data_IF_540891337536
#
_entry.id   IF_540891337536
#
_cell.length_a   1.000
_cell.length_b   1.000
_cell.length_c   1.000
_cell.angle_alpha   90.00
_cell.angle_beta   90.00
_cell.angle_gamma   90.00
#
_symmetry.space_group_name_H-M   'P 1'
#
loop_
_entity.id
_entity.type
_entity.pdbx_description
1 polymer ?
#
# COMPACT_ATOMS: atom_id res chain seq x y z
N UNK A 1 2.04 -24.28 -15.71
CA UNK A 1 1.06 -25.44 -15.84
C UNK A 1 -0.70 -24.53 -16.20
N UNK A 2 -0.74 -24.71 -17.67
CA UNK A 2 -1.82 -23.93 -17.91
C UNK A 2 -3.14 -24.30 -16.91
N UNK A 3 -3.28 -23.63 -16.39
CA UNK A 3 -4.73 -24.51 -15.87
C UNK A 3 -6.11 -24.13 -16.82
N UNK A 4 -6.76 -25.23 -16.72
CA UNK A 4 -7.60 -25.27 -17.97
C UNK A 4 -8.74 -24.54 -17.40
N UNK A 5 -9.58 -23.55 -18.15
CA UNK A 5 -10.50 -22.45 -17.92
C UNK A 5 -11.90 -23.36 -17.01
N UNK A 6 -11.92 -24.97 -17.45
CA UNK A 6 -13.04 -25.68 -17.45
C UNK A 6 -13.39 -25.56 -15.54
N UNK A 7 -12.41 -25.44 -14.70
CA UNK A 7 -12.51 -25.60 -13.15
C UNK A 7 -13.16 -24.85 -12.67
N UNK A 8 -13.39 -23.28 -13.34
CA UNK A 8 -14.13 -22.28 -12.41
C UNK A 8 -15.69 -22.38 -12.43
N UNK A 9 -16.36 -23.26 -13.37
CA UNK A 9 -17.49 -23.16 -13.24
C UNK A 9 -18.28 -24.33 -12.73
N UNK A 10 -17.22 -25.20 -11.65
CA UNK A 10 -18.23 -26.25 -11.53
C UNK A 10 -18.66 -26.19 -9.92
N UNK A 11 -18.42 -24.75 -9.16
CA UNK A 11 -19.06 -24.98 -7.57
C UNK A 11 -20.41 -24.25 -7.81
N UNK A 12 -21.47 -25.00 -7.76
CA UNK A 12 -23.25 -24.56 -7.84
C UNK A 12 -23.23 -24.35 -6.38
N UNK A 13 -22.19 -24.18 -5.02
CA UNK A 13 -22.08 -23.57 -4.03
C UNK A 13 -21.46 -22.11 -4.18
N UNK A 14 -21.76 -21.11 -4.46
CA UNK A 14 -21.53 -19.92 -4.54
C UNK A 14 -20.08 -19.17 -3.65
N UNK A 15 -18.98 -19.06 -4.13
CA UNK A 15 -17.61 -18.61 -2.96
C UNK A 15 -18.05 -17.87 -1.97
N UNK A 16 -17.67 -17.60 -0.94
CA UNK A 16 -18.07 -17.20 0.14
C UNK A 16 -17.66 -15.66 0.33
N UNK A 17 -16.02 -15.71 -0.49
CA UNK A 17 -15.46 -14.51 -0.31
C UNK A 17 -14.11 -14.85 -1.99
N UNK A 18 -14.13 -13.31 -2.53
CA UNK A 18 -13.22 -13.48 -3.64
C UNK A 18 -12.30 -12.15 -2.61
N UNK A 19 -10.80 -12.11 -3.35
CA UNK A 19 -10.13 -10.94 -3.18
C UNK A 19 -8.85 -10.85 -4.29
N UNK A 20 -8.92 -9.98 -4.90
CA UNK A 20 -8.85 -9.26 -5.97
C UNK A 20 -7.17 -8.68 -5.47
N UNK A 21 -6.08 -9.16 -5.73
CA UNK A 21 -5.05 -8.67 -5.38
C UNK A 21 -4.19 -9.05 -4.80
N UNK A 22 -3.22 -10.13 -4.77
CA UNK A 22 -2.28 -11.13 -3.62
C UNK A 22 -1.35 -10.36 -3.55
N UNK A 23 -1.18 -9.02 -3.45
CA UNK A 23 -0.08 -8.22 -2.54
C UNK A 23 -0.55 -8.23 -0.75
N UNK A 24 0.40 -6.97 -0.10
CA UNK A 24 0.54 -7.18 1.14
C UNK A 24 -0.54 -7.53 1.91
N UNK A 25 -1.55 -6.44 1.11
CA UNK A 25 -2.96 -6.11 1.53
C UNK A 25 -3.67 -7.24 1.34
N UNK A 26 -4.04 -8.16 0.49
CA UNK A 26 -5.28 -9.31 0.16
C UNK A 26 -4.07 -11.01 0.84
N UNK A 27 -2.74 -10.56 1.16
CA UNK A 27 -2.62 -11.66 2.12
C UNK A 27 -3.17 -11.14 3.07
N UNK A 28 -3.06 -10.13 4.11
CA UNK A 28 -3.16 -9.79 5.26
C UNK A 28 -4.31 -10.19 5.73
N UNK A 29 -5.39 -10.32 5.11
CA UNK A 29 -6.77 -10.82 5.36
C UNK A 29 -6.64 -12.11 5.34
N UNK A 30 -5.75 -13.11 5.13
CA UNK A 30 -5.48 -14.48 5.16
C UNK A 30 -5.13 -14.77 6.39
N UNK A 31 -3.86 -13.79 6.74
CA UNK A 31 -3.33 -13.79 7.83
C UNK A 31 -3.95 -13.72 9.26
N UNK A 32 -4.97 -12.48 9.21
CA UNK A 32 -6.15 -12.47 10.13
C UNK A 32 -6.80 -13.28 10.33
N UNK A 33 -7.21 -13.93 9.41
CA UNK A 33 -8.16 -15.18 9.52
C UNK A 33 -7.41 -16.38 10.17
N UNK A 34 -6.03 -16.92 9.50
CA UNK A 34 -5.72 -17.86 10.33
C UNK A 34 -4.84 -17.63 12.18
N UNK A 35 -4.53 -16.11 12.27
CA UNK A 35 -4.30 -15.70 13.46
C UNK A 35 -5.53 -16.01 14.39
N UNK A 36 -6.97 -15.14 13.92
CA UNK A 36 -8.01 -15.54 15.23
C UNK A 36 -8.90 -16.83 14.81
N UNK A 37 -8.51 -17.87 13.94
CA UNK A 37 -8.69 -19.21 14.20
C UNK A 37 -7.35 -19.74 14.97
N UNK A 38 -6.42 -19.70 14.83
CA UNK A 38 -5.26 -19.99 15.90
C UNK A 38 -5.59 -19.47 17.38
N UNK A 39 -6.24 -18.84 17.48
CA UNK A 39 -5.96 -17.88 19.00
C UNK A 39 -7.88 -18.18 19.13
N UNK A 40 -8.50 -18.97 19.01
CA UNK A 40 -9.78 -19.19 18.82
C UNK A 40 -10.58 -18.14 19.12
N UNK A 41 -10.59 -17.05 18.46
CA UNK A 41 -10.93 -15.58 18.76
C UNK A 41 -11.92 -15.98 17.81
N UNK A 42 -13.32 -14.92 18.12
CA UNK A 42 -14.34 -14.74 17.04
C UNK A 42 -15.14 -15.60 16.89
N UNK A 43 -15.63 -16.26 15.72
CA UNK A 43 -16.25 -17.71 15.32
C UNK A 43 -15.50 -18.18 14.35
N UNK A 44 -14.58 -18.81 14.88
CA UNK A 44 -13.25 -19.45 14.59
C UNK A 44 -13.92 -20.61 13.09
N UNK A 45 -15.09 -21.48 13.44
CA UNK A 45 -15.66 -22.09 12.41
C UNK A 45 -16.41 -21.77 11.39
N UNK A 46 -16.99 -20.25 11.40
CA UNK A 46 -17.19 -19.87 9.96
C UNK A 46 -16.00 -19.12 9.42
N UNK A 47 -15.09 -18.68 10.01
CA UNK A 47 -13.77 -18.04 9.63
C UNK A 47 -13.00 -19.26 8.56
N UNK A 48 -13.01 -20.63 9.46
CA UNK A 48 -12.60 -21.68 8.39
C UNK A 48 -13.40 -22.11 7.41
N UNK A 49 -14.91 -21.62 7.24
CA UNK A 49 -15.20 -21.58 5.90
C UNK A 49 -15.39 -20.48 4.75
N UNK A 50 -14.96 -19.72 5.82
CA UNK A 50 -14.85 -18.38 4.41
C UNK A 50 -13.39 -18.58 4.12
N UNK A 51 -12.40 -19.24 4.98
CA UNK A 51 -10.84 -19.52 4.27
C UNK A 51 -10.68 -20.58 3.48
N UNK A 52 -11.80 -21.75 3.41
CA UNK A 52 -12.30 -23.20 2.90
C UNK A 52 -12.56 -22.51 1.15
N UNK A 53 -13.62 -21.27 1.11
CA UNK A 53 -14.29 -21.01 0.56
C UNK A 53 -13.98 -19.70 -0.66
N UNK A 54 -12.73 -19.06 0.16
CA UNK A 54 -12.31 -18.33 -0.71
C UNK A 54 -11.56 -18.61 -2.05
N UNK A 55 -11.64 -17.46 -2.73
CA UNK A 55 -10.96 -17.17 -4.10
C UNK A 55 -9.91 -16.28 -4.14
N UNK A 56 -8.67 -16.06 -4.50
CA UNK A 56 -8.27 -15.28 -4.85
C UNK A 56 -7.47 -15.16 -6.30
N UNK A 57 -7.65 -13.73 -7.04
CA UNK A 57 -6.93 -13.31 -8.28
C UNK A 57 -5.25 -12.56 -7.95
N UNK A 58 -4.44 -12.71 -8.90
CA UNK A 58 -3.68 -12.31 -8.61
C UNK A 58 -3.02 -11.57 -10.28
N UNK A 59 -3.15 -10.64 -11.17
CA UNK A 59 -2.95 -10.59 -12.12
C UNK A 59 -1.72 -10.73 -12.44
N UNK A 60 -0.31 -10.70 -11.52
CA UNK A 60 0.99 -11.03 -11.94
C UNK A 60 1.38 -12.57 -11.46
N UNK A 61 1.87 -12.94 -12.55
CA UNK A 61 2.62 -14.11 -12.51
C UNK A 61 2.99 -15.04 -10.72
N UNK A 62 3.27 -13.43 -9.92
CA UNK A 62 3.62 -14.39 -8.48
C UNK A 62 2.63 -12.95 -8.02
N UNK A 63 2.17 -13.83 -6.60
CA UNK A 63 1.64 -13.06 -5.32
C UNK A 63 2.69 -12.25 -4.91
N UNK A 64 2.78 -10.90 -3.84
CA UNK A 64 3.70 -10.59 -2.92
C UNK A 64 3.52 -8.96 -3.53
N UNK A 65 3.12 -8.62 -4.81
CA UNK A 65 3.18 -7.24 -5.21
C UNK A 65 4.30 -6.64 -5.03
N UNK A 66 4.86 -5.19 -5.23
CA UNK A 66 6.33 -5.25 -5.99
C UNK A 66 6.96 -4.28 -5.06
N UNK A 67 6.46 -4.45 -3.90
CA UNK A 67 6.92 -3.53 -2.34
C UNK A 67 7.99 -3.99 -2.36
N UNK A 68 8.78 -4.81 -2.35
CA UNK A 68 10.13 -5.56 -2.25
C UNK A 68 10.94 -5.68 -3.14
N UNK A 69 10.45 -4.57 -4.55
CA UNK A 69 11.21 -4.32 -5.43
C UNK A 69 11.81 -3.08 -5.12
N UNK A 70 11.21 -2.02 -4.52
CA UNK A 70 11.82 -0.49 -3.99
C UNK A 70 13.47 -0.09 -3.63
N UNK A 71 14.05 -0.02 -4.08
CA UNK A 71 15.50 0.20 -3.45
C UNK A 71 15.45 1.23 -2.54
N UNK A 72 15.25 1.25 -1.22
CA UNK A 72 14.78 2.23 -0.31
C UNK A 72 14.91 1.59 0.73
N UNK A 73 15.25 2.26 1.91
CA UNK A 73 15.06 1.23 3.03
C UNK A 73 14.01 1.39 3.52
N UNK A 74 13.77 0.13 4.61
CA UNK A 74 12.24 0.67 5.37
C UNK A 74 11.67 1.24 6.53
N UNK A 75 10.82 2.00 6.21
CA UNK A 75 10.26 3.18 7.29
C UNK A 75 9.94 2.49 8.42
N UNK A 76 9.57 1.11 8.87
CA UNK A 76 9.44 0.77 9.87
C UNK A 76 10.25 0.02 10.48
N UNK A 77 10.71 -0.74 12.10
CA UNK A 77 11.16 -1.31 12.49
C UNK A 77 11.02 -2.90 11.56
N UNK A 78 12.38 -4.25 11.24
CA UNK A 78 12.33 -5.22 11.46
C UNK A 78 11.17 -6.08 11.67
N UNK A 79 11.61 -5.87 13.26
CA UNK A 79 10.31 -6.55 14.38
C UNK A 79 8.84 -6.24 14.10
N UNK A 80 8.43 -4.63 13.58
CA UNK A 80 7.44 -4.94 13.69
C UNK A 80 6.62 -5.38 12.07
N UNK A 81 7.83 -5.36 11.03
CA UNK A 81 6.83 -6.34 9.75
C UNK A 81 6.44 -7.77 9.75
N UNK A 82 6.52 -8.15 11.12
CA UNK A 82 6.48 -9.58 10.98
C UNK A 82 5.13 -9.65 12.14
N UNK A 83 4.86 -8.86 13.08
CA UNK A 83 3.97 -8.31 14.24
C UNK A 83 2.56 -8.97 13.77
N UNK A 84 2.35 -9.02 12.57
CA UNK A 84 0.96 -9.27 11.86
C UNK A 84 0.83 -11.04 11.56
N UNK A 85 1.73 -12.03 11.88
CA UNK A 85 2.04 -13.23 11.71
C UNK A 85 2.08 -13.81 13.29
N UNK A 86 0.53 -14.21 13.84
CA UNK A 86 0.60 -14.96 14.91
C UNK A 86 1.04 -16.09 15.13
N UNK A 87 1.11 -16.87 16.48
CA UNK A 87 1.41 -17.87 17.45
C UNK A 87 0.44 -19.05 16.46
N UNK A 88 0.56 -20.19 16.62
CA UNK A 88 -0.08 -21.10 15.87
C UNK A 88 -0.65 -20.79 14.41
N UNK A 89 -0.44 -20.19 13.38
CA UNK A 89 -0.13 -20.38 12.06
C UNK A 89 0.33 -20.81 11.44
N UNK A 90 0.21 -21.35 9.98
CA UNK A 90 0.80 -22.26 8.77
C UNK A 90 2.04 -20.78 8.47
N UNK A 91 2.46 -19.90 9.04
CA UNK A 91 3.40 -19.29 9.21
C UNK A 91 4.04 -18.72 9.64
N UNK A 92 4.17 -19.35 11.03
CA UNK A 92 4.66 -18.82 12.40
C UNK A 92 6.22 -19.22 11.58
N UNK A 93 6.35 -20.35 11.06
CA UNK A 93 8.02 -20.80 10.65
C UNK A 93 8.42 -19.31 10.06
N UNK A 94 7.96 -18.85 9.11
CA UNK A 94 8.37 -17.43 8.36
C UNK A 94 8.57 -16.65 9.08
N UNK A 95 7.83 -16.32 9.96
CA UNK A 95 8.21 -15.13 11.23
C UNK A 95 9.61 -15.68 12.39
N UNK A 96 9.54 -16.62 12.64
CA UNK A 96 10.91 -17.23 13.65
C UNK A 96 12.38 -17.34 13.32
N UNK A 97 12.03 -17.56 11.86
CA UNK A 97 13.05 -17.40 10.59
C UNK A 97 13.47 -16.34 10.44
N UNK A 98 12.93 -15.31 9.91
CA UNK A 98 13.06 -14.07 9.68
C UNK A 98 13.57 -13.40 10.97
N UNK A 99 13.13 -13.30 12.14
CA UNK A 99 13.46 -12.68 13.52
C UNK A 99 15.01 -13.48 14.13
N UNK A 100 15.26 -14.68 13.77
CA UNK A 100 16.29 -15.27 14.10
C UNK A 100 17.41 -14.74 12.86
N UNK A 101 17.25 -14.13 11.66
CA UNK A 101 18.37 -13.43 11.13
C UNK A 101 19.30 -12.49 11.67
N UNK A 102 20.49 -12.38 11.79
CA UNK A 102 20.89 -10.81 12.58
C UNK A 102 21.14 -9.97 11.31
N UNK A 103 20.94 -9.50 10.43
CA UNK A 103 20.29 -8.34 9.88
C UNK A 103 19.43 -7.63 10.10
N UNK A 104 17.85 -8.61 10.70
CA UNK A 104 16.94 -7.89 11.30
C UNK A 104 17.06 -7.32 12.83
N UNK A 105 18.03 -7.58 13.68
CA UNK A 105 18.69 -5.98 13.95
C UNK A 105 18.96 -5.06 14.01
N UNK A 106 19.12 -4.49 12.53
CA UNK A 106 19.43 -3.76 12.03
C UNK A 106 18.51 -2.62 12.37
N UNK A 107 18.85 -1.14 12.70
CA UNK A 107 17.75 -0.16 12.84
C UNK A 107 17.38 0.62 11.23
N UNK A 108 18.23 0.07 9.97
CA UNK A 108 17.71 0.51 9.07
C UNK A 108 18.17 -0.94 8.34
N UNK A 109 17.02 -1.34 7.67
CA UNK A 109 16.94 -2.38 6.89
C UNK A 109 16.18 -2.15 5.08
N UNK A 110 17.00 -2.36 4.53
CA UNK A 110 16.27 -2.55 2.84
C UNK A 110 15.26 -3.19 3.00
N UNK A 111 14.06 -2.15 1.66
CA UNK A 111 13.07 -3.23 1.71
C UNK A 111 13.11 -4.70 1.02
N UNK A 112 14.43 -4.47 -0.27
CA UNK A 112 14.40 -5.88 -0.29
C UNK A 112 14.75 -6.73 0.03
N UNK A 113 15.76 -6.44 1.45
CA UNK A 113 16.41 -7.15 1.88
C UNK A 113 15.39 -7.68 3.02
N UNK A 114 14.14 -6.95 3.17
CA UNK A 114 12.83 -7.42 4.06
C UNK A 114 12.58 -8.74 3.03
N UNK A 115 12.02 -8.16 1.79
CA UNK A 115 11.12 -9.23 0.50
C UNK A 115 11.76 -10.74 0.81
N UNK A 116 13.48 -10.51 0.65
CA UNK A 116 14.27 -12.04 0.31
C UNK A 116 14.19 -12.90 1.64
N UNK A 117 13.86 -11.91 3.05
CA UNK A 117 13.88 -12.82 4.03
C UNK A 117 12.50 -12.99 4.83
N UNK A 118 11.50 -12.24 4.51
CA UNK A 118 10.06 -12.12 4.95
C UNK A 118 9.17 -12.49 4.13
N UNK A 119 9.09 -11.70 3.06
CA UNK A 119 7.93 -11.73 1.64
C UNK A 119 8.00 -12.65 1.21
N UNK A 120 8.99 -13.18 0.23
CA UNK A 120 9.13 -13.94 -0.97
C UNK A 120 8.46 -15.56 0.12
N UNK A 121 9.48 -16.01 1.15
CA UNK A 121 9.41 -17.05 1.90
C UNK A 121 7.83 -17.20 2.26
N UNK A 122 6.60 -15.80 3.20
CA UNK A 122 5.80 -15.91 3.07
C UNK A 122 4.58 -16.21 1.58
N UNK A 123 5.11 -15.70 0.45
CA UNK A 123 4.77 -15.81 -0.60
C UNK A 123 4.50 -17.16 -0.84
N UNK A 124 5.52 -18.51 -0.71
CA UNK A 124 5.98 -19.12 -1.36
C UNK A 124 5.07 -20.19 0.43
N UNK A 125 4.66 -20.09 1.48
CA UNK A 125 3.91 -20.52 2.53
C UNK A 125 2.35 -20.27 2.01
N UNK A 126 2.08 -18.94 1.64
CA UNK A 126 0.91 -18.63 1.20
C UNK A 126 0.56 -19.21 -0.40
N UNK A 127 1.18 -19.73 -0.95
CA UNK A 127 1.06 -20.83 -2.18
C UNK A 127 0.79 -22.13 -1.95
N UNK A 128 1.31 -22.57 -1.26
CA UNK A 128 0.91 -23.63 -0.51
C UNK A 128 0.05 -24.03 0.40
N UNK A 129 -0.29 -23.15 1.37
CA UNK A 129 -1.64 -23.00 1.74
C UNK A 129 -2.77 -22.82 1.18
N UNK A 130 -2.60 -21.63 0.03
CA UNK A 130 -4.20 -21.49 -0.13
C UNK A 130 -4.34 -22.35 -1.78
N UNK A 131 -3.35 -22.85 -2.08
CA UNK A 131 -3.26 -24.13 -3.35
C UNK A 131 -4.15 -23.55 -4.63
N UNK A 132 -4.71 -24.56 -4.57
CA UNK A 132 -5.98 -24.53 -5.76
C UNK A 132 -6.82 -23.01 -5.36
N UNK A 133 -6.62 -22.34 -4.76
CA UNK A 133 -7.72 -21.15 -4.59
C UNK A 133 -6.97 -19.96 -4.65
N UNK A 134 -5.55 -19.49 -4.93
CA UNK A 134 -4.92 -18.93 -5.47
C UNK A 134 -4.48 -18.89 -6.94
N UNK A 135 -5.07 -18.21 -7.86
CA UNK A 135 -5.18 -17.73 -9.13
C UNK A 135 -4.03 -17.05 -9.77
N UNK A 136 -3.10 -17.12 -10.55
CA UNK A 136 -2.04 -16.14 -10.74
C UNK A 136 -2.50 -15.83 -12.51
N UNK A 137 -2.03 -14.75 -12.72
CA UNK A 137 -1.90 -14.55 -13.88
C UNK A 137 -3.50 -14.60 -14.98
N UNK A 138 -4.16 -13.82 -13.86
CA UNK A 138 -5.82 -13.37 -14.01
C UNK A 138 -5.77 -12.30 -13.81
N UNK A 139 -5.94 -11.54 -14.53
CA UNK A 139 -6.52 -10.06 -14.27
C UNK A 139 -8.18 -9.68 -14.17
N UNK A 140 -8.68 -9.54 -13.02
CA UNK A 140 -10.39 -9.15 -12.97
C UNK A 140 -10.05 -7.69 -13.27
N UNK A 141 -11.29 -7.49 -14.52
CA UNK A 141 -11.12 -6.10 -15.25
C UNK A 141 -12.94 -5.74 -14.94
N UNK A 142 -13.71 -6.75 -14.82
CA UNK A 142 -14.96 -6.03 -14.54
C UNK A 142 -15.54 -6.88 -13.25
N UNK A 143 -16.53 -5.86 -12.51
CA UNK A 143 -17.39 -6.71 -11.15
C UNK A 143 -18.37 -6.27 -11.35
N UNK A 144 -19.37 -7.50 -11.24
CA UNK A 144 -20.89 -7.04 -11.35
C UNK A 144 -21.82 -7.73 -9.79
N UNK A 145 -22.14 -6.36 -9.75
CA UNK A 145 -23.00 -6.56 -7.87
C UNK A 145 -24.36 -6.68 -8.26
N UNK A 146 -24.66 -7.61 -7.91
CA UNK A 146 -26.39 -7.67 -8.12
C UNK A 146 -27.02 -7.46 -6.31
N UNK A 147 -27.79 -8.05 -5.77
CA UNK A 147 -28.20 -8.40 -4.77
C UNK A 147 -27.77 -9.61 -4.13
N UNK A 148 -27.00 -9.11 -2.97
CA UNK A 148 -26.32 -10.11 -2.22
C UNK A 148 -25.19 -11.00 -3.25
N UNK A 149 -24.91 -10.50 -4.09
CA UNK A 149 -23.66 -11.44 -4.97
C UNK A 149 -23.00 -10.54 -5.61
N UNK A 150 -21.45 -10.96 -5.75
CA UNK A 150 -20.33 -9.93 -6.16
C UNK A 150 -19.63 -11.24 -7.41
N UNK A 151 -20.19 -11.06 -8.56
CA UNK A 151 -19.39 -11.68 -10.15
C UNK A 151 -18.48 -11.03 -10.36
N UNK A 152 -17.41 -11.63 -10.75
CA UNK A 152 -15.95 -10.87 -11.55
C UNK A 152 -15.94 -11.79 -12.41
N UNK A 153 -14.91 -10.68 -13.60
CA UNK A 153 -14.71 -11.21 -15.20
C UNK A 153 -13.04 -11.02 -15.54
N UNK A 154 -12.64 -11.43 -16.49
CA UNK A 154 -11.36 -11.19 -17.10
C UNK A 154 -11.45 -9.97 -17.77
N UNK A 155 -10.35 -9.74 -18.34
CA UNK A 155 -10.36 -9.20 -19.31
C UNK A 155 -11.35 -9.16 -20.86
N UNK A 156 -11.58 -10.90 -21.55
CA UNK A 156 -12.22 -10.99 -22.04
C UNK A 156 -14.12 -11.09 -21.76
N UNK A 157 -14.29 -10.45 -20.46
CA UNK A 157 -15.47 -10.65 -20.18
C UNK A 157 -16.21 -12.25 -19.99
N UNK A 158 -15.00 -12.91 -19.44
CA UNK A 158 -15.51 -14.19 -18.95
C UNK A 158 -16.06 -14.55 -17.50
N UNK A 159 -16.57 -15.24 -17.31
CA UNK A 159 -17.09 -15.05 -15.49
C UNK A 159 -15.68 -15.99 -15.10
N UNK A 160 -15.10 -15.58 -13.90
CA UNK A 160 -14.35 -16.03 -12.90
C UNK A 160 -14.51 -16.94 -11.94
N UNK A 161 -15.49 -15.49 -11.19
CA UNK A 161 -16.59 -16.56 -10.10
C UNK A 161 -17.63 -15.47 -9.51
N UNK A 162 -18.22 -16.07 -8.67
CA UNK A 162 -19.22 -15.35 -7.75
C UNK A 162 -18.87 -15.65 -6.07
N UNK A 163 -19.44 -14.65 -5.45
CA UNK A 163 -19.56 -14.46 -4.09
C UNK A 163 -20.20 -14.00 -3.34
N UNK A 164 -20.57 -14.36 -1.92
CA UNK A 164 -21.38 -12.91 -1.26
C UNK A 164 -20.55 -11.67 -0.72
N UNK A 165 -19.23 -11.56 -0.85
CA UNK A 165 -18.37 -10.57 -0.05
C UNK A 165 -17.40 -10.91 -1.51
N UNK A 166 -16.82 -9.46 -1.89
CA UNK A 166 -15.06 -9.06 -2.51
C UNK A 166 -14.38 -8.19 -2.52
N UNK A 167 -13.08 -8.42 -1.87
CA UNK A 167 -11.87 -7.49 -1.10
C UNK A 167 -11.42 -6.94 -2.52
N UNK A 168 -11.55 -5.86 -2.70
CA UNK A 168 -10.32 -4.74 -3.63
C UNK A 168 -9.39 -4.85 -2.88
N UNK A 169 -7.71 -5.51 -3.17
CA UNK A 169 -6.88 -4.92 -2.86
C UNK A 169 -5.72 -4.64 -3.82
N UNK A 170 -6.17 -3.93 -5.04
CA UNK A 170 -5.11 -4.07 -6.18
C UNK A 170 -4.54 -3.24 -6.63
N UNK A 171 -3.76 -2.65 -5.47
CA UNK A 171 -2.81 -1.84 -5.12
C UNK A 171 -2.92 -0.63 -5.83
N UNK A 172 -1.89 0.49 -6.22
CA UNK A 172 -2.36 1.44 -7.09
C UNK A 172 -1.47 2.03 -7.89
N UNK A 173 -1.51 3.06 -8.34
CA UNK A 173 -0.78 3.84 -9.67
C UNK A 173 -0.36 5.07 -8.97
N UNK A 174 0.88 5.70 -9.47
CA UNK A 174 0.56 7.33 -10.15
C UNK A 174 0.76 7.49 -11.26
N UNK A 175 -0.63 8.79 -11.06
CA UNK A 175 -1.12 9.11 -12.15
C UNK A 175 -0.74 10.59 -12.75
N UNK A 176 0.27 10.75 -13.60
CA UNK A 176 0.40 11.94 -14.35
C UNK A 176 -0.53 12.98 -14.34
N UNK A 177 0.24 14.02 -13.44
CA UNK A 177 -0.40 15.35 -13.26
C UNK A 177 -0.63 16.38 -14.24
N UNK A 178 -1.83 16.96 -14.72
CA UNK A 178 -1.84 17.07 -16.59
C UNK A 178 -1.08 18.26 -17.06
N UNK A 179 -0.30 18.95 -15.57
CA UNK A 179 0.93 20.22 -15.83
C UNK A 179 1.93 19.70 -16.64
N UNK A 180 2.16 18.17 -16.32
CA UNK A 180 3.91 17.63 -16.69
C UNK A 180 3.81 16.75 -18.36
N UNK A 181 2.40 16.64 -18.16
CA UNK A 181 2.26 16.11 -19.54
C UNK A 181 3.33 16.61 -21.24
N UNK A 182 3.43 17.86 -20.55
CA UNK A 182 4.27 18.68 -22.06
C UNK A 182 6.38 17.92 -21.38
N UNK A 183 6.21 17.36 -20.41
CA UNK A 183 7.71 17.29 -20.30
C UNK A 183 7.63 15.68 -19.81
N UNK A 184 6.96 15.22 -20.47
CA UNK A 184 6.77 13.36 -20.81
C UNK A 184 8.14 12.74 -20.91
N UNK A 185 9.30 13.62 -21.97
CA UNK A 185 10.59 13.11 -22.04
C UNK A 185 11.38 12.46 -20.80
N UNK A 186 10.93 13.89 -20.06
CA UNK A 186 12.06 13.83 -18.56
C UNK A 186 11.56 14.08 -17.54
N UNK A 187 9.70 13.29 -17.33
CA UNK A 187 9.25 13.31 -16.08
C UNK A 187 9.23 11.84 -16.26
N UNK A 188 8.98 11.27 -14.66
CA UNK A 188 9.15 10.07 -14.28
C UNK A 188 8.16 9.93 -13.03
N UNK A 189 7.51 8.84 -12.49
CA UNK A 189 6.92 8.61 -11.70
C UNK A 189 7.61 8.07 -10.03
N UNK A 190 7.75 8.76 -8.80
CA UNK A 190 8.48 8.05 -7.82
C UNK A 190 8.89 6.65 -7.74
N UNK A 191 7.09 5.52 -8.00
CA UNK A 191 7.38 4.63 -7.93
C UNK A 191 8.61 3.68 -8.74
N UNK A 192 8.34 4.36 -10.28
CA UNK A 192 9.65 3.70 -11.60
C UNK A 192 10.45 4.20 -11.01
N UNK A 193 10.90 5.58 -10.44
CA UNK A 193 12.18 5.51 -10.26
C UNK A 193 13.03 4.97 -9.26
N UNK A 194 12.28 4.55 -8.19
CA UNK A 194 12.51 4.06 -7.04
C UNK A 194 12.92 2.05 -7.68
N UNK A 195 12.25 2.09 -8.38
CA UNK A 195 12.45 -0.13 -8.83
C UNK A 195 13.76 0.20 -9.88
N UNK A 196 14.36 1.24 -10.64
CA UNK A 196 15.52 1.29 -11.55
C UNK A 196 16.71 1.23 -11.11
N UNK A 197 17.02 -0.17 -11.62
CA UNK A 197 18.28 -0.76 -11.77
C UNK A 197 19.67 0.61 -12.33
N UNK A 198 19.53 1.23 -13.37
CA UNK A 198 20.30 1.46 -13.91
C UNK A 198 19.73 3.04 -14.17
N UNK A 199 20.34 4.01 -14.96
CA UNK A 199 20.63 5.17 -15.62
C UNK A 199 19.71 5.61 -16.68
N UNK A 200 19.48 4.34 -17.69
CA UNK A 200 19.12 4.26 -19.14
C UNK A 200 17.82 5.04 -19.49
N UNK A 201 17.66 6.06 -20.41
CA UNK A 201 16.62 6.64 -20.87
C UNK A 201 16.51 8.47 -19.86
N UNK A 202 17.68 8.28 -19.06
CA UNK A 202 17.75 9.72 -17.69
C UNK A 202 18.69 10.31 -18.86
N UNK A 203 17.96 11.30 -19.00
CA UNK A 203 18.64 12.63 -19.66
C UNK A 203 20.32 13.12 -18.66
N UNK A 204 21.20 12.98 -19.62
CA UNK A 204 22.67 13.43 -18.71
C UNK A 204 23.12 15.05 -19.13
N UNK A 205 23.86 15.37 -18.28
CA UNK A 205 23.81 16.61 -18.00
C UNK A 205 24.03 17.68 -16.50
N UNK A 206 23.66 18.89 -16.62
CA UNK A 206 24.20 19.78 -15.48
C UNK A 206 22.68 20.46 -15.03
N UNK A 207 21.54 20.08 -15.40
CA UNK A 207 20.26 20.85 -15.63
C UNK A 207 19.66 20.34 -14.28
N UNK A 208 18.82 21.19 -13.44
CA UNK A 208 18.59 20.96 -11.59
C UNK A 208 17.71 19.61 -12.07
N UNK A 209 17.57 18.44 -11.21
CA UNK A 209 16.23 17.87 -10.72
C UNK A 209 15.35 18.32 -10.00
N UNK A 210 14.20 18.24 -10.17
CA UNK A 210 13.00 18.87 -9.78
C UNK A 210 12.00 17.11 -9.44
N UNK A 211 12.12 17.36 -8.17
CA UNK A 211 11.16 16.39 -7.22
C UNK A 211 9.78 17.31 -6.95
N UNK A 212 8.87 16.66 -6.96
CA UNK A 212 7.38 17.14 -6.77
C UNK A 212 6.64 16.31 -5.72
N UNK A 213 6.53 17.06 -4.62
CA UNK A 213 6.21 16.35 -3.32
C UNK A 213 7.39 16.50 -2.01
N UNK A 214 6.52 16.14 -0.81
CA UNK A 214 7.70 16.29 0.33
C UNK A 214 7.20 14.96 1.91
N UNK A 215 6.65 13.93 0.88
CA UNK A 215 6.74 12.64 2.01
C UNK A 215 7.46 11.92 1.87
N UNK A 216 7.37 10.73 2.29
CA UNK A 216 8.51 9.56 2.27
C UNK A 216 8.74 9.25 1.08
N UNK A 217 7.93 9.54 -0.10
CA UNK A 217 8.40 8.97 -1.55
C UNK A 217 9.28 9.67 -2.43
N UNK A 218 9.21 11.18 -2.33
CA UNK A 218 9.80 12.52 -2.32
C UNK A 218 11.18 12.04 -1.57
N UNK A 219 11.25 11.97 -0.46
CA UNK A 219 12.37 11.81 0.39
C UNK A 219 13.31 10.28 0.29
N UNK A 220 12.58 9.42 0.04
CA UNK A 220 13.06 7.95 -1.17
C UNK A 220 13.73 8.70 -2.51
N UNK A 221 13.03 9.43 -3.26
CA UNK A 221 13.89 10.06 -4.10
C UNK A 221 15.35 10.12 -3.96
N UNK A 222 15.27 11.63 -3.44
CA UNK A 222 15.69 12.53 -3.16
C UNK A 222 17.20 11.89 -2.17
N UNK A 223 17.04 10.76 -1.21
CA UNK A 223 17.89 10.31 -0.48
C UNK A 223 18.01 9.16 -1.39
N UNK A 224 18.16 8.63 -2.40
CA UNK A 224 18.30 7.94 -3.34
C UNK A 224 19.63 8.31 -4.50
N UNK A 225 18.73 10.01 -5.05
CA UNK A 225 20.09 10.41 -5.71
C UNK A 225 21.26 10.97 -4.99
N UNK A 226 20.91 11.26 -3.75
CA UNK A 226 22.02 11.67 -2.71
C UNK A 226 23.44 10.80 -2.27
N UNK A 227 23.10 9.68 -1.93
CA UNK A 227 23.71 8.34 -1.30
C UNK A 227 23.34 6.93 -2.22
N UNK A 228 22.93 6.64 -3.32
CA UNK A 228 22.96 5.49 -3.82
C UNK A 228 24.09 5.95 -4.53
N UNK A 229 25.55 4.95 -4.45
CA UNK A 229 26.37 5.38 -5.61
C UNK A 229 26.09 5.70 -7.09
N UNK A 230 25.20 5.20 -7.97
CA UNK A 230 24.81 5.25 -9.14
C UNK A 230 24.05 6.79 -9.15
N UNK A 231 22.99 6.72 -8.65
CA UNK A 231 22.85 8.11 -8.78
C UNK A 231 23.00 9.28 -7.82
N UNK A 232 23.95 9.07 -7.29
CA UNK A 232 24.47 9.87 -6.65
C UNK A 232 25.95 10.59 -7.44
N UNK A 233 26.45 9.36 -8.40
CA UNK A 233 27.27 10.47 -9.61
C UNK A 233 26.44 10.64 -10.39
N UNK A 234 25.56 10.26 -10.94
CA UNK A 234 24.15 10.90 -12.01
C UNK A 234 23.79 12.59 -11.46
N UNK A 235 23.89 12.65 -10.12
CA UNK A 235 23.42 13.56 -9.69
C UNK A 235 24.26 15.01 -9.21
N UNK A 236 25.63 14.05 -9.39
CA UNK A 236 26.91 15.02 -9.00
C UNK A 236 26.73 16.51 -9.65
N UNK A 237 26.50 17.22 -9.36
CA UNK A 237 27.04 19.06 -9.47
C UNK A 237 25.46 19.92 -10.16
N UNK A 238 24.39 18.61 -9.78
CA UNK A 238 23.19 19.29 -9.95
C UNK A 238 22.57 19.69 -8.84
N UNK A 239 21.74 20.88 -9.11
CA UNK A 239 20.65 21.14 -8.17
C UNK A 239 19.56 20.30 -7.97
N UNK A 240 19.65 19.84 -6.74
CA UNK A 240 18.29 18.90 -6.20
C UNK A 240 17.21 20.03 -5.91
N UNK A 241 15.47 20.31 -6.56
CA UNK A 241 14.77 20.62 -6.26
C UNK A 241 13.49 20.11 -5.66
N UNK A 242 13.28 20.25 -4.31
CA UNK A 242 11.82 19.55 -4.43
C UNK A 242 10.73 20.85 -3.81
N UNK A 243 9.40 20.63 -4.60
CA UNK A 243 8.63 21.65 -4.72
C UNK A 243 7.17 20.73 -3.77
N UNK A 244 7.03 21.75 -2.94
CA UNK A 244 6.24 21.53 -1.56
C UNK A 244 4.75 22.54 -1.91
N UNK A 245 4.07 21.68 -1.25
CA UNK A 245 2.22 22.76 -0.90
C UNK A 245 2.38 22.76 -0.01
N UNK A 246 2.45 22.05 1.02
CA UNK A 246 2.99 22.03 2.82
C UNK A 246 3.46 23.35 3.19
N UNK A 247 3.13 24.24 4.07
CA UNK A 247 4.43 25.00 4.88
C UNK A 247 5.05 24.21 5.68
N UNK A 248 4.65 23.17 6.57
CA UNK A 248 5.17 22.25 7.00
C UNK A 248 5.54 21.23 6.90
N UNK A 249 6.81 20.55 6.63
CA UNK A 249 7.26 18.84 6.77
C UNK A 249 6.69 18.00 7.93
N UNK A 250 5.50 17.13 7.99
CA UNK A 250 5.55 16.47 8.80
C UNK A 250 6.33 15.18 9.46
N UNK A 251 7.17 15.45 10.54
CA UNK A 251 8.13 14.33 11.32
C UNK A 251 7.04 13.77 12.01
N UNK A 252 7.42 12.12 12.18
CA UNK A 252 6.85 11.26 13.14
C UNK A 252 7.67 11.68 14.44
N UNK A 253 7.79 11.51 15.65
CA UNK A 253 8.62 11.92 16.54
C UNK A 253 7.91 11.84 18.03
N UNK A 254 8.60 11.85 18.75
CA UNK A 254 7.58 12.49 20.17
C UNK A 254 7.98 13.71 20.68
N UNK A 255 6.79 14.58 21.57
CA UNK A 255 6.90 15.82 22.18
C UNK A 255 8.00 16.35 22.22
N UNK A 256 9.08 15.14 23.24
CA UNK A 256 10.13 15.99 23.39
C UNK A 256 11.22 16.45 22.21
N UNK A 257 11.50 15.01 21.57
CA UNK A 257 12.07 15.05 19.92
C UNK A 257 11.20 16.70 19.28
N UNK A 258 10.05 17.00 18.88
CA UNK A 258 9.62 18.41 18.40
C UNK A 258 10.27 19.24 19.38
N UNK A 259 10.06 19.60 20.01
CA UNK A 259 10.10 20.29 21.10
C UNK A 259 11.76 20.66 21.06
N UNK A 260 12.68 19.34 21.11
CA UNK A 260 14.26 20.19 20.85
C UNK A 260 14.82 20.41 19.36
N UNK A 261 13.75 19.62 18.52
CA UNK A 261 14.08 20.29 17.02
C UNK A 261 12.90 20.80 16.47
N UNK A 262 12.93 22.05 17.41
CA UNK A 262 11.47 22.87 17.24
C UNK A 262 10.70 22.82 15.51
N UNK A 263 10.36 21.66 15.65
CA UNK A 263 9.13 21.33 14.85
C UNK A 263 7.39 21.77 15.69
N UNK A 264 7.20 22.55 14.66
CA UNK A 264 5.48 22.42 14.91
C UNK A 264 4.69 22.12 14.78
N UNK A 265 3.96 21.76 15.78
CA UNK A 265 2.77 20.68 15.61
C UNK A 265 1.61 21.15 16.72
N UNK A 266 0.36 21.02 16.25
CA UNK A 266 -0.98 20.71 17.38
C UNK A 266 -0.85 19.98 18.04
N UNK A 267 -0.67 20.01 19.20
CA UNK A 267 -1.07 19.21 20.39
C UNK A 267 -2.39 18.34 20.47
N UNK A 268 -3.65 18.96 20.34
CA UNK A 268 -4.50 18.59 20.32
C UNK A 268 -5.16 17.75 19.13
N UNK A 269 -4.19 18.22 17.89
CA UNK A 269 -4.84 17.47 16.34
C UNK A 269 -3.99 16.78 15.51
N UNK A 270 -2.43 16.39 16.14
CA UNK A 270 -1.55 16.44 15.43
C UNK A 270 -0.99 14.98 16.34
N UNK A 271 -1.18 14.94 17.47
CA UNK A 271 -0.52 13.76 18.66
C UNK A 271 -1.25 12.78 18.63
N UNK A 272 -1.29 11.52 18.21
CA UNK A 272 -2.08 10.37 18.68
C UNK A 272 -2.45 9.93 20.17
N UNK A 273 -2.90 9.75 20.16
CA UNK A 273 -4.00 9.54 21.82
C UNK A 273 -3.55 8.27 22.11
N UNK A 274 -2.89 7.26 21.04
CA UNK A 274 -2.68 5.91 21.70
C UNK A 274 -1.28 5.60 22.16
N UNK A 275 -0.44 6.75 21.32
CA UNK A 275 1.22 6.17 20.92
C UNK A 275 1.45 7.28 21.56
N UNK A 276 1.15 8.91 22.15
CA UNK A 276 1.32 9.90 22.80
C UNK A 276 2.86 10.43 21.20
N UNK A 277 2.79 9.78 20.28
CA UNK A 277 3.66 10.52 18.72
C UNK A 277 2.96 11.11 18.15
N UNK A 278 3.78 12.45 17.90
CA UNK A 278 3.11 13.15 16.94
C UNK A 278 3.30 13.20 15.23
N UNK A 279 2.94 13.19 14.24
CA UNK A 279 2.95 12.83 13.11
C UNK A 279 2.57 10.95 13.26
N UNK A 280 1.89 10.31 13.88
CA UNK A 280 2.16 8.92 13.50
C UNK A 280 2.07 8.26 12.73
N UNK A 281 1.21 8.97 11.63
CA UNK A 281 1.12 7.85 10.27
C UNK A 281 1.24 8.62 9.15
N UNK A 282 1.56 9.87 8.61
CA UNK A 282 2.12 10.37 7.81
C UNK A 282 3.30 11.06 7.85
N UNK A 283 3.94 11.54 8.71
CA UNK A 283 5.45 11.85 9.37
C UNK A 283 6.76 11.35 8.92
N UNK A 284 7.28 12.02 8.63
CA UNK A 284 8.41 11.24 8.07
C UNK A 284 9.37 10.80 8.82
N UNK A 285 9.76 9.39 8.67
CA UNK A 285 10.36 8.47 9.48
C UNK A 285 12.17 7.98 8.79
N UNK A 286 12.58 8.09 9.80
CA UNK A 286 13.99 7.19 9.54
C UNK A 286 15.11 7.70 9.04
N UNK A 287 15.17 7.64 8.04
CA UNK A 287 16.24 8.05 7.33
C UNK A 287 15.68 9.39 6.22
N UNK A 288 14.43 9.18 5.80
CA UNK A 288 13.32 10.55 5.43
C UNK A 288 13.44 11.52 6.22
N UNK A 289 13.35 11.66 7.75
CA UNK A 289 13.43 12.59 8.69
C UNK A 289 14.57 12.59 9.02
N UNK A 290 15.53 11.95 8.50
CA UNK A 290 17.30 12.16 8.73
C UNK A 290 17.68 13.30 7.69
N UNK A 291 17.26 12.89 6.42
CA UNK A 291 17.31 14.07 5.51
C UNK A 291 16.99 15.38 5.66
N UNK A 292 15.63 15.09 5.47
CA UNK A 292 14.84 16.66 6.03
C UNK A 292 15.65 17.26 6.97
N UNK A 293 16.04 16.58 8.46
CA UNK A 293 16.76 17.75 9.19
C UNK A 293 17.97 17.96 8.67
N UNK A 294 18.72 17.13 7.58
CA UNK A 294 19.94 17.93 7.29
C UNK A 294 19.71 19.18 6.40
N UNK A 295 18.88 18.73 5.69
CA UNK A 295 18.32 19.93 4.82
C UNK A 295 18.15 21.29 5.19
N UNK A 296 16.81 21.24 6.35
CA UNK A 296 16.15 22.31 7.07
C UNK A 296 17.47 22.91 7.70
N UNK A 297 18.61 21.99 8.50
CA UNK A 297 20.13 22.56 9.14
C UNK A 297 20.92 23.06 8.23
N UNK A 298 20.84 23.24 7.29
CA UNK A 298 21.61 23.32 6.04
C UNK A 298 22.93 22.53 6.04
N UNK A 299 22.88 21.34 6.32
CA UNK A 299 23.71 20.16 6.54
C UNK A 299 23.96 19.57 5.19
N UNK A 300 22.76 19.59 4.44
CA UNK A 300 22.73 19.38 3.09
C UNK A 300 22.44 20.26 1.49
N UNK A 301 23.14 20.77 1.25
CA UNK A 301 23.45 21.73 0.56
C UNK A 301 22.91 21.29 -1.53
N UNK A 302 23.04 20.21 -1.94
CA UNK A 302 22.82 20.01 -2.81
C UNK A 302 20.80 20.20 -3.07
N UNK A 303 20.18 20.33 -1.99
CA UNK A 303 18.88 20.34 -2.15
C UNK A 303 18.02 21.71 -1.18
N UNK A 304 17.32 21.67 -2.12
CA UNK A 304 16.49 23.23 -1.85
C UNK A 304 15.10 22.71 -1.75
N UNK A 305 14.08 23.54 -0.77
CA UNK A 305 12.89 23.02 -0.63
C UNK A 305 12.38 24.38 -1.05
N UNK A 306 11.41 24.37 -2.27
CA UNK A 306 10.47 25.42 -2.73
C UNK A 306 9.05 24.83 -2.96
N UNK A 307 8.54 26.15 -1.52
CA UNK A 307 7.13 26.16 -1.44
C UNK A 307 6.50 26.93 -2.46
N UNK A 308 5.25 26.02 -2.90
CA UNK A 308 4.66 26.57 -4.33
C UNK A 308 3.01 26.38 -4.15
N UNK A 309 2.14 27.33 -4.24
CA UNK A 309 1.00 27.28 -4.49
C UNK A 309 0.34 26.14 -5.43
N UNK A 310 0.88 25.92 -6.59
CA UNK A 310 0.85 25.46 -8.03
C UNK A 310 2.06 25.18 -8.61
N UNK A 311 1.63 24.01 -9.61
CA UNK A 311 2.51 23.75 -10.71
C UNK A 311 2.60 24.70 -11.53
N UNK A 312 1.55 25.41 -11.97
CA UNK A 312 1.58 26.23 -12.94
C UNK A 312 2.75 27.56 -12.66
N UNK A 313 2.43 28.54 -11.28
CA UNK A 313 3.85 29.15 -10.57
C UNK A 313 5.15 28.43 -11.51
N UNK A 314 5.34 27.24 -10.85
CA UNK A 314 6.56 26.73 -11.20
C UNK A 314 7.07 26.24 -12.97
N UNK A 315 6.27 26.92 -13.71
CA UNK A 315 6.66 26.35 -15.07
C UNK A 315 8.50 26.39 -15.68
N UNK A 316 8.74 27.81 -15.07
CA UNK A 316 10.31 27.94 -15.45
C UNK A 316 10.82 27.29 -14.87
N UNK A 317 10.94 26.74 -13.63
CA UNK A 317 11.88 25.38 -13.30
C UNK A 317 11.61 24.02 -13.93
N UNK A 318 10.37 24.00 -14.10
CA UNK A 318 9.95 22.57 -15.35
C UNK A 318 10.73 22.67 -16.12
N UNK A 319 10.65 23.93 -16.88
CA UNK A 319 11.38 24.03 -18.40
C UNK A 319 12.85 23.77 -18.35
N UNK A 320 13.37 23.81 -17.54
CA UNK A 320 14.62 23.92 -16.96
C UNK A 320 14.94 22.46 -16.32
N UNK A 321 14.27 22.12 -15.84
CA UNK A 321 14.80 20.73 -15.32
C UNK A 321 14.89 19.64 -16.24
N UNK A 322 16.13 18.99 -15.73
CA UNK A 322 16.73 17.78 -16.89
C UNK A 322 15.94 16.82 -16.31
N UNK A 323 15.34 16.10 -15.11
CA UNK A 323 14.16 14.86 -14.55
C UNK A 323 13.54 15.77 -13.55
N UNK A 324 12.28 15.13 -13.88
CA UNK A 324 10.99 15.48 -13.28
C UNK A 324 10.52 14.62 -12.54
N UNK A 325 10.60 14.10 -10.62
CA UNK A 325 10.25 12.81 -9.94
C UNK A 325 9.20 13.78 -9.72
N UNK A 326 8.04 12.90 -10.14
CA UNK A 326 6.66 13.26 -9.08
C UNK A 326 6.39 12.29 -8.52
N UNK A 327 6.16 12.62 -6.96
CA UNK A 327 5.65 12.07 -5.61
C UNK A 327 4.50 12.20 -4.77
N UNK A 328 3.32 12.74 -5.58
CA UNK A 328 2.50 13.23 -5.45
C UNK A 328 1.05 12.10 -4.74
N UNK A 329 1.72 11.07 -4.59
CA UNK A 329 0.62 10.11 -4.00
C UNK A 329 0.05 9.04 -5.21
N UNK A 330 -0.88 8.65 -4.71
CA UNK A 330 -1.50 6.91 -5.33
C UNK A 330 -2.62 7.16 -5.72
N UNK A 331 -3.29 6.41 -6.91
CA UNK A 331 -4.69 6.15 -6.94
C UNK A 331 -5.04 4.68 -7.11
N UNK A 332 -6.04 4.11 -6.98
CA UNK A 332 -6.35 2.36 -6.51
C UNK A 332 -6.36 2.04 -7.71
N UNK A 333 -6.20 0.95 -8.15
CA UNK A 333 -6.04 0.35 -9.81
C UNK A 333 -7.09 -0.46 -9.13
N UNK A 334 -8.55 0.06 -9.53
CA UNK A 334 -9.48 -0.55 -9.27
C UNK A 334 -10.51 -1.18 -10.88
N UNK A 335 -10.90 -2.66 -10.92
CA UNK A 335 -11.33 -3.03 -12.16
C UNK A 335 -12.65 -2.40 -12.57
N UNK A 336 -13.47 -2.26 -12.96
CA UNK A 336 -14.51 -1.82 -13.77
C UNK A 336 -15.70 -2.30 -12.61
N UNK A 337 -16.51 -1.46 -12.05
CA UNK A 337 -17.39 -1.74 -10.64
C UNK A 337 -19.35 -1.69 -11.65
N UNK A 338 -19.89 -1.76 -11.70
CA UNK A 338 -21.13 -2.19 -12.18
C UNK A 338 -22.26 -2.65 -11.15
N UNK A 339 -23.29 -1.66 -10.98
CA UNK A 339 -24.43 -2.16 -10.31
C UNK A 339 -25.63 -2.36 -11.28
N UNK A 340 -26.49 -3.72 -11.24
CA UNK A 340 -27.45 -3.50 -11.67
C UNK A 340 -27.29 -2.89 -13.38
N UNK A 341 -26.32 -3.54 -14.12
CA UNK A 341 -25.83 -2.76 -15.06
C UNK A 341 -25.31 -1.63 -15.61
N UNK A 342 -24.88 -0.89 -14.22
CA UNK A 342 -24.97 0.56 -14.77
C UNK A 342 -23.67 0.90 -13.59
N UNK A 343 -22.43 1.17 -14.32
CA UNK A 343 -21.21 1.70 -13.90
C UNK A 343 -21.17 2.94 -12.81
N UNK A 344 -20.72 2.14 -11.43
CA UNK A 344 -20.19 2.67 -10.42
C UNK A 344 -18.69 3.52 -10.26
N UNK A 345 -18.39 4.72 -9.68
CA UNK A 345 -17.24 4.77 -8.71
C UNK A 345 -17.34 4.70 -7.54
N UNK A 346 -16.51 3.66 -7.12
CA UNK A 346 -16.04 3.14 -5.74
C UNK A 346 -14.49 3.80 -5.63
N UNK A 347 -14.87 3.80 -3.73
CA UNK A 347 -13.54 4.37 -3.01
C UNK A 347 -14.24 4.44 -1.46
N UNK A 348 -13.41 5.43 -1.35
CA UNK A 348 -13.55 5.94 0.61
C UNK A 348 -14.38 4.98 1.55
N UNK A 349 -13.23 3.92 1.19
CA UNK A 349 -13.72 2.73 2.42
C UNK A 349 -14.44 3.09 4.43
N UNK A 350 -14.85 2.75 4.67
CA UNK A 350 -15.85 2.77 5.42
C UNK A 350 -14.85 2.25 6.71
N UNK A 351 -14.99 2.53 8.01
CA UNK A 351 -14.16 2.05 8.99
C UNK A 351 -14.04 0.04 9.11
N UNK A 352 -14.89 -0.36 8.52
CA UNK A 352 -14.53 -1.63 8.45
C UNK A 352 -14.93 -1.91 6.54
N UNK A 353 -14.48 -1.54 6.37
CA UNK A 353 -13.58 -1.98 4.50
C UNK A 353 -14.72 -1.50 3.85
N UNK A 354 -16.13 -1.52 4.11
CA UNK A 354 -17.18 -1.15 2.99
C UNK A 354 -17.13 0.04 2.22
N UNK A 355 -16.83 -0.21 0.62
CA UNK A 355 -16.58 0.50 -0.06
C UNK A 355 -18.02 1.22 -0.29
N UNK A 356 -17.41 2.71 -0.68
CA UNK A 356 -18.60 3.40 -0.92
C UNK A 356 -18.90 3.86 -2.67
N UNK A 357 -19.94 3.77 -2.67
CA UNK A 357 -20.53 4.44 -3.84
C UNK A 357 -19.89 6.10 -4.13
N UNK A 358 -19.02 6.88 -5.00
CA UNK A 358 -18.63 8.02 -4.94
C UNK A 358 -19.61 9.01 -5.14
N UNK A 359 -20.46 8.61 -5.77
CA UNK A 359 -21.14 9.95 -6.60
C UNK A 359 -22.65 9.93 -5.73
N UNK A 360 -22.72 8.57 -4.38
CA UNK A 360 -24.57 8.95 -3.79
C UNK A 360 -23.84 8.84 -2.58
N UNK A 361 -22.83 8.27 -2.57
CA UNK A 361 -22.37 7.96 -0.73
C UNK A 361 -22.52 7.05 0.03
N UNK A 362 -22.82 6.10 -0.68
CA UNK A 362 -23.94 5.16 -0.08
C UNK A 362 -22.71 4.03 -0.07
N UNK A 363 -22.83 3.06 0.91
CA UNK A 363 -21.93 1.85 0.64
C UNK A 363 -22.86 1.11 -0.10
N UNK A 364 -21.16 0.03 -0.66
CA UNK A 364 -21.73 -0.81 -1.47
C UNK A 364 -21.82 -2.41 -0.73
N UNK A 365 -22.84 -3.03 -0.32
CA UNK A 365 -23.05 -4.26 -0.02
C UNK A 365 -22.06 -5.16 -0.15
N UNK A 366 -21.38 -5.98 0.39
CA UNK A 366 -20.61 -7.39 -0.06
C UNK A 366 -19.39 -6.58 -0.56
N UNK A 367 -19.10 -5.26 -0.80
CA UNK A 367 -17.69 -5.02 -1.89
C UNK A 367 -16.61 -4.38 -0.51
N UNK A 368 -15.75 -4.75 -0.20
CA UNK A 368 -14.89 -4.07 0.76
C UNK A 368 -13.80 -3.47 -0.22
N UNK A 369 -12.48 -3.18 0.42
CA UNK A 369 -11.28 -2.54 -0.29
C UNK A 369 -10.27 -2.41 0.99
N UNK A 370 -8.78 -2.39 0.07
CA UNK A 370 -8.11 -2.54 1.49
C UNK A 370 -6.93 -2.44 0.91
N UNK A 371 -5.70 -1.37 1.06
CA UNK A 371 -4.64 -1.12 0.56
C UNK A 371 -3.83 -0.21 0.19
N UNK A 372 -3.27 0.18 -0.79
CA UNK A 372 -2.77 1.42 -1.01
C UNK A 372 -3.71 2.09 -1.94
N UNK A 373 -4.30 3.32 -1.65
CA UNK A 373 -5.28 3.98 -2.31
C UNK A 373 -6.98 3.56 -1.98
N UNK A 374 -6.90 2.95 -1.21
CA UNK A 374 -8.19 2.41 -0.51
C UNK A 374 -7.46 2.81 0.95
N UNK A 375 -7.49 3.60 1.30
CA UNK A 375 -7.33 4.03 2.94
C UNK A 375 -8.74 4.10 3.67
N UNK A 376 -8.44 3.26 4.56
CA UNK A 376 -9.37 3.58 5.51
C UNK A 376 -8.74 4.14 7.16
N UNK A 377 -9.86 5.15 6.59
CA UNK A 377 -10.07 6.38 8.28
C UNK A 377 -10.10 5.99 9.53
N UNK A 378 -9.38 6.27 10.35
CA UNK A 378 -10.56 6.09 11.92
C UNK A 378 -11.48 6.79 12.07
N UNK A 379 -12.53 6.60 13.09
CA UNK A 379 -12.99 6.71 13.67
C UNK A 379 -13.05 8.38 14.12
N UNK A 380 -13.90 9.29 13.65
CA UNK A 380 -13.75 10.68 14.13
C UNK A 380 -12.89 11.73 13.82
N UNK A 381 -12.95 12.70 14.56
CA UNK A 381 -11.98 13.84 14.45
C UNK A 381 -10.47 13.70 13.83
N UNK A 382 -9.95 13.07 12.83
CA UNK A 382 -8.83 12.96 12.19
C UNK A 382 -7.28 13.64 13.23
N UNK A 383 -7.12 13.18 14.28
CA UNK A 383 -5.86 13.19 15.38
C UNK A 383 -4.32 12.15 14.85
N UNK A 384 -3.53 13.13 14.57
CA UNK A 384 -2.47 12.93 14.12
C UNK A 384 -1.84 12.11 12.96
N UNK A 385 -3.07 12.36 11.83
CA UNK A 385 -3.33 12.24 10.28
C UNK A 385 -3.62 10.35 10.59
N UNK A 386 -4.83 10.85 9.36
CA UNK A 386 -5.94 9.85 9.43
C UNK A 386 -5.72 8.07 8.59
N UNK A 387 -4.95 8.08 7.90
CA UNK A 387 -4.62 7.44 6.73
C UNK A 387 -3.43 6.64 7.06
N UNK A 388 -4.01 5.14 7.01
CA UNK A 388 -3.15 4.14 7.08
C UNK A 388 -2.77 4.16 5.40
N UNK A 389 -1.87 4.58 5.15
CA UNK A 389 -0.90 4.34 3.32
C UNK A 389 -0.44 2.69 3.92
N UNK A 390 -1.04 2.27 2.49
CA UNK A 390 -0.17 0.41 2.49
C UNK A 390 1.43 0.75 2.52
N UNK A 391 1.70 -0.63 2.01
CA UNK A 391 3.46 -0.65 1.93
C UNK A 391 3.30 -2.02 2.94
N UNK A 392 4.57 -1.77 3.51
CA UNK A 392 4.85 -2.51 4.11
C UNK A 392 4.05 -2.95 5.77
N UNK A 393 3.67 -1.71 6.12
CA UNK A 393 2.52 -1.64 7.14
C UNK A 393 1.57 -2.55 6.81
N UNK A 394 1.11 -3.19 6.28
CA UNK A 394 0.02 -3.53 5.81
C UNK A 394 0.49 -5.19 6.31
N UNK A 395 1.93 -5.70 6.48
CA UNK A 395 1.93 -6.68 7.69
C UNK A 395 1.63 -6.73 9.39
N UNK A 396 1.92 -4.95 9.21
CA UNK A 396 1.65 -5.08 11.00
C UNK A 396 0.44 -4.61 11.24
N UNK A 397 -0.37 -3.83 10.23
CA UNK A 397 -1.14 -2.96 10.75
C UNK A 397 -2.77 -3.46 10.77
N UNK A 398 -2.85 -4.30 9.02
CA UNK A 398 -3.77 -4.94 8.27
C UNK A 398 -4.17 -6.13 9.00
N UNK A 399 -3.52 -6.99 9.31
CA UNK A 399 -3.81 -8.59 10.23
C UNK A 399 -4.04 -7.69 11.85
N UNK A 400 -3.49 -7.21 11.97
CA UNK A 400 -4.32 -6.52 13.62
C UNK A 400 -4.95 -5.84 13.95
N UNK A 401 -5.56 -5.07 13.01
CA UNK A 401 -6.53 -3.60 13.56
C UNK A 401 -7.66 -3.75 12.27
N UNK A 402 -7.14 -3.55 11.02
CA UNK A 402 -7.88 -3.49 9.74
C UNK A 402 -8.67 -4.76 9.47
N UNK A 403 -8.25 -5.81 9.01
CA UNK A 403 -8.59 -6.98 8.68
C UNK A 403 -9.75 -7.62 9.56
N UNK A 404 -9.79 -7.71 10.79
CA UNK A 404 -10.23 -8.45 11.73
C UNK A 404 -11.73 -7.44 11.51
N UNK A 405 -12.05 -6.62 11.71
CA UNK A 405 -13.15 -5.23 11.59
C UNK A 405 -13.95 -5.92 10.15
N UNK A 406 -12.92 -5.54 8.95
CA UNK A 406 -13.56 -6.85 7.53
C UNK A 406 -14.44 -7.80 8.07
N UNK A 407 -13.82 -8.71 8.52
CA UNK A 407 -14.09 -10.03 8.54
C UNK A 407 -15.08 -10.35 9.70
N UNK A 408 -15.64 -9.33 10.71
CA UNK A 408 -16.33 -9.32 11.30
C UNK A 408 -17.61 -8.71 10.73
N UNK A 409 -17.72 -8.03 9.82
CA UNK A 409 -18.38 -7.11 8.94
C UNK A 409 -19.38 -8.37 7.69
N UNK A 410 -18.13 -8.85 7.21
CA UNK A 410 -18.24 -9.75 6.00
C UNK A 410 -19.09 -10.94 6.60
N UNK A 411 -18.71 -11.47 7.94
CA UNK A 411 -19.40 -12.28 8.90
C UNK A 411 -20.72 -12.40 9.42
N UNK A 412 -21.22 -10.98 9.58
CA UNK A 412 -22.56 -10.34 9.57
C UNK A 412 -23.72 -10.99 8.89
N UNK A 413 -22.79 -10.60 7.38
CA UNK A 413 -23.99 -11.01 5.99
C UNK A 413 -24.17 -12.39 6.04
N UNK A 414 -23.04 -13.14 6.42
CA UNK A 414 -23.67 -14.96 5.99
C UNK A 414 -24.15 -15.40 7.31
N UNK A 415 -25.23 -15.94 6.55
CA UNK A 415 -26.72 -16.35 7.60
C UNK A 415 -25.83 -17.49 8.43
N UNK A 416 -26.24 -18.02 9.31
CA UNK A 416 -25.80 -19.01 10.30
C UNK A 416 -26.37 -20.21 10.00
N UNK A 417 -26.11 -21.09 8.94
CA UNK A 417 -26.76 -22.28 8.48
C UNK A 417 -26.25 -23.47 9.70
N UNK A 418 -27.56 -23.58 10.41
CA UNK A 418 -27.60 -24.36 11.79
C UNK A 418 -27.68 -25.99 11.31
N UNK A 419 -26.29 -26.34 11.83
CA UNK A 419 -26.15 -27.45 11.69
C UNK A 419 -27.08 -28.77 11.87
N UNK A 420 -28.28 -28.73 11.48
CA UNK A 420 -29.39 -30.00 11.75
C UNK A 420 -28.56 -31.35 11.54
#
# INVERSE_FOLDING_TARGET
MTVSLRDFTSCENGRMLQIIGAGPAGMSLVLAMCNRIAAAQGDALREQQVLDNLMMFEAGSKPGGEMGHYHVNANTSAHDVVRGIGDGTPFVAVRDHYLAHPQTQSELIPLRRINELMVEPLVQAMIEFLAHRLHCDIQVARIEITDGECASYDIENRLLARSKNLLLCCGADEIPLHELLPYRDRWEGSAKFLLRDNLDSLAEGKSPIVVIGASHSAFSCVWRLLYEPLFAEFSSGREILMLQRRERIKLRCTPEFASEHRIDYDPETDVCPTTGLVFRNGGLRKDAKTLYLKIRDGQENRVRLVQMNGLAEQQQLLEQAGLILQATGFVSKLPLVERQGHAIRVGNPTIDGELRDLDSNATVPGLFGMGLGLNILPPGPPRGEPSFAGGIHGFQSYPLSIAPRIINRMLADIPMELNN
#
